data_IF_078951204467
#
_entry.id   IF_078951204467
#
_cell.length_a   1.000
_cell.length_b   1.000
_cell.length_c   1.000
_cell.angle_alpha   90.00
_cell.angle_beta   90.00
_cell.angle_gamma   90.00
#
_symmetry.space_group_name_H-M   'P 1'
#
loop_
_entity.id
_entity.type
_entity.pdbx_description
1 polymer ?
#
# COMPACT_ATOMS: atom_id res chain seq x y z
N UNK A 1 -14.28 8.30 39.58
CA UNK A 1 -13.84 9.25 39.08
C UNK A 1 -14.31 8.51 37.01
N UNK A 2 -14.76 9.28 35.81
CA UNK A 2 -14.72 8.66 35.04
C UNK A 2 -13.36 8.93 34.11
N UNK A 3 -13.09 8.55 33.83
CA UNK A 3 -11.77 8.37 32.73
C UNK A 3 -11.78 9.26 31.18
N UNK A 4 -11.63 9.91 31.16
CA UNK A 4 -11.87 10.97 29.88
C UNK A 4 -10.83 10.30 28.55
N UNK A 5 -11.58 9.69 27.96
CA UNK A 5 -10.49 9.35 27.23
C UNK A 5 -10.06 10.30 25.74
N UNK A 6 -8.94 10.37 25.91
CA UNK A 6 -7.87 11.90 25.24
C UNK A 6 -7.58 10.79 24.28
N UNK A 7 -8.66 11.02 22.99
CA UNK A 7 -8.27 10.74 21.73
C UNK A 7 -7.21 11.39 21.11
N UNK A 8 -6.58 11.04 20.26
CA UNK A 8 -5.66 12.17 19.32
C UNK A 8 -6.26 12.32 18.20
N UNK A 9 -6.15 13.78 17.50
CA UNK A 9 -6.52 14.17 16.27
C UNK A 9 -6.47 13.23 15.09
N UNK A 10 -7.79 13.21 14.79
CA UNK A 10 -7.35 11.89 13.52
C UNK A 10 -6.92 13.17 11.96
N UNK A 11 -5.94 12.70 11.41
CA UNK A 11 -5.40 13.15 10.08
C UNK A 11 -6.51 13.66 9.06
N UNK A 12 -6.12 14.66 8.67
CA UNK A 12 -7.31 15.50 7.70
C UNK A 12 -7.88 14.64 6.37
N UNK A 13 -6.65 13.25 6.13
CA UNK A 13 -6.87 12.15 5.27
C UNK A 13 -8.14 10.95 5.38
N UNK A 14 -7.94 11.19 6.99
CA UNK A 14 -8.89 9.89 7.57
C UNK A 14 -10.82 10.88 7.47
N UNK A 15 -10.86 11.87 7.48
CA UNK A 15 -11.94 12.87 7.59
C UNK A 15 -12.80 13.54 6.95
N UNK A 16 -11.69 13.56 5.41
CA UNK A 16 -12.54 13.97 4.30
C UNK A 16 -12.97 12.98 3.45
N UNK A 17 -14.06 13.50 3.31
CA UNK A 17 -15.23 12.40 2.57
C UNK A 17 -14.55 12.27 0.78
N UNK A 18 -14.50 11.17 0.62
CA UNK A 18 -13.49 10.66 -0.72
C UNK A 18 -14.52 9.20 -1.57
N UNK A 19 -13.93 9.51 -2.44
CA UNK A 19 -14.24 7.67 -3.35
C UNK A 19 -13.70 6.98 -2.34
N UNK A 20 -14.41 5.96 -2.83
CA UNK A 20 -13.95 4.31 -1.96
C UNK A 20 -12.34 4.10 -2.36
N UNK A 21 -11.36 3.93 -1.66
CA UNK A 21 -9.99 3.45 -1.84
C UNK A 21 -9.25 4.60 -2.66
N UNK A 22 -10.05 5.96 -1.96
CA UNK A 22 -9.27 7.28 -2.50
C UNK A 22 -8.05 7.39 -1.80
N UNK A 23 -7.99 7.03 -0.75
CA UNK A 23 -7.12 7.30 0.64
C UNK A 23 -6.88 5.81 1.08
N UNK A 24 -5.30 5.33 0.81
CA UNK A 24 -5.47 3.95 1.67
C UNK A 24 -4.36 3.76 2.86
N UNK A 25 -4.79 3.05 3.84
CA UNK A 25 -3.76 2.87 4.36
C UNK A 25 -3.04 1.22 4.04
N UNK A 26 -1.66 1.38 3.94
CA UNK A 26 -1.24 -0.16 3.94
C UNK A 26 -0.31 -0.47 5.32
N UNK A 27 -0.27 -1.59 5.24
CA UNK A 27 0.21 -2.31 6.50
C UNK A 27 0.63 -4.16 6.33
N UNK A 28 1.42 -4.35 6.47
CA UNK A 28 2.07 -6.14 6.54
C UNK A 28 1.35 -6.85 7.87
N UNK A 29 0.51 -7.68 8.18
CA UNK A 29 0.75 -8.55 9.00
C UNK A 29 1.45 -9.20 9.24
N UNK A 30 1.43 -9.73 10.20
CA UNK A 30 2.46 -10.85 10.71
C UNK A 30 2.53 -12.05 9.83
N UNK A 31 3.78 -13.04 10.13
CA UNK A 31 3.95 -14.12 9.15
C UNK A 31 3.18 -15.04 9.55
N UNK A 32 2.40 -15.79 9.02
CA UNK A 32 1.71 -17.48 8.92
C UNK A 32 2.51 -18.31 8.01
N UNK A 33 1.91 -19.47 8.62
CA UNK A 33 2.56 -20.74 7.82
C UNK A 33 1.29 -21.24 7.09
N UNK A 34 2.05 -21.58 5.81
CA UNK A 34 1.09 -22.07 4.80
C UNK A 34 1.47 -23.46 4.18
N UNK A 35 0.47 -24.64 3.88
CA UNK A 35 1.26 -25.46 3.44
C UNK A 35 0.70 -25.24 1.70
N UNK A 36 1.69 -25.30 0.83
CA UNK A 36 1.47 -24.56 -0.53
C UNK A 36 0.56 -25.75 -1.42
N UNK A 37 0.86 -26.96 -0.96
CA UNK A 37 0.32 -28.13 -1.37
C UNK A 37 -0.64 -29.03 -0.75
N UNK A 38 -1.29 -30.16 -1.04
CA UNK A 38 -1.99 -31.13 -0.07
C UNK A 38 -0.91 -32.31 0.12
N UNK A 39 0.33 -31.97 -0.71
CA UNK A 39 1.45 -33.33 -0.72
C UNK A 39 1.97 -33.60 0.89
N UNK A 40 2.20 -35.01 0.90
CA UNK A 40 2.19 -35.66 2.19
C UNK A 40 3.55 -34.71 3.02
N UNK A 41 4.59 -34.94 2.38
CA UNK A 41 5.97 -34.13 2.44
C UNK A 41 6.63 -32.64 1.81
N UNK A 42 5.27 -31.85 1.85
CA UNK A 42 5.78 -30.54 1.61
C UNK A 42 5.77 -29.86 2.81
N UNK A 43 7.06 -29.02 3.60
CA UNK A 43 7.35 -28.22 4.25
C UNK A 43 6.48 -26.82 4.26
N UNK A 44 5.87 -26.31 5.25
CA UNK A 44 5.17 -25.76 5.22
C UNK A 44 5.91 -24.11 5.10
N UNK A 45 5.73 -23.01 4.34
CA UNK A 45 5.96 -21.88 4.03
C UNK A 45 5.49 -20.99 4.44
N UNK A 46 6.45 -19.87 5.23
CA UNK A 46 6.20 -18.59 5.56
C UNK A 46 5.40 -17.90 4.69
N UNK A 47 4.43 -16.93 5.05
CA UNK A 47 3.40 -16.03 4.14
C UNK A 47 3.54 -15.05 5.11
N UNK A 48 2.91 -14.24 4.74
CA UNK A 48 2.25 -12.46 5.42
C UNK A 48 1.05 -12.13 4.08
N UNK A 49 0.53 -11.31 4.92
CA UNK A 49 -1.12 -10.62 4.12
C UNK A 49 -0.22 -9.18 3.94
N UNK A 50 -0.53 -8.57 2.97
CA UNK A 50 -0.36 -6.98 2.60
C UNK A 50 -1.78 -6.37 2.77
N UNK A 51 -2.33 -5.69 3.74
CA UNK A 51 -3.23 -4.90 4.15
C UNK A 51 -3.54 -4.10 3.63
N UNK A 52 -4.79 -3.57 3.20
CA UNK A 52 -5.01 -2.29 2.10
C UNK A 52 -6.27 -1.68 2.92
N UNK A 53 -6.38 -0.87 3.85
CA UNK A 53 -7.57 0.08 4.37
C UNK A 53 -7.67 1.37 4.11
N UNK A 54 -9.35 1.33 3.54
CA UNK A 54 -9.82 2.34 2.74
C UNK A 54 -10.01 3.55 4.40
N UNK A 55 -9.53 4.63 4.21
CA UNK A 55 -9.63 6.18 5.28
C UNK A 55 -11.61 6.45 5.29
N UNK A 56 -11.75 6.62 4.01
CA UNK A 56 -13.41 6.68 3.84
C UNK A 56 -13.80 6.00 4.44
N UNK A 57 -14.62 4.84 4.13
CA UNK A 57 -15.64 3.85 4.53
C UNK A 57 -14.69 2.53 5.45
N UNK A 58 -13.65 2.73 5.67
CA UNK A 58 -13.11 1.54 6.76
C UNK A 58 -13.07 0.05 5.96
N UNK A 59 -13.36 0.05 4.43
CA UNK A 59 -13.27 -1.01 4.19
C UNK A 59 -11.71 -1.66 3.75
N UNK A 60 -11.39 -3.20 3.92
CA UNK A 60 -10.22 -3.70 4.47
C UNK A 60 -10.23 -4.53 3.07
N UNK A 61 -9.04 -4.69 2.04
CA UNK A 61 -8.56 -5.54 1.48
C UNK A 61 -7.16 -6.37 1.92
N UNK A 62 -7.17 -7.33 1.85
CA UNK A 62 -6.19 -8.65 1.88
C UNK A 62 -5.41 -8.92 0.28
N UNK A 63 -4.14 -8.97 0.25
CA UNK A 63 -3.47 -9.86 -0.15
C UNK A 63 -2.66 -10.51 0.72
N UNK A 64 -2.24 -11.88 -0.39
CA UNK A 64 -1.40 -12.98 0.13
C UNK A 64 -0.13 -12.33 -0.46
N UNK A 65 0.83 -12.50 0.26
CA UNK A 65 2.50 -12.49 -0.25
C UNK A 65 3.30 -13.59 0.30
N UNK A 66 4.34 -13.36 -0.25
CA UNK A 66 5.61 -14.65 0.22
C UNK A 66 6.27 -13.99 1.12
N UNK A 67 6.92 -12.71 0.76
CA UNK A 67 8.07 -12.32 1.37
C UNK A 67 7.47 -10.43 1.40
N UNK A 68 8.44 -9.95 2.61
CA UNK A 68 8.13 -8.55 3.15
C UNK A 68 8.74 -7.58 2.04
N UNK A 69 9.29 -8.01 0.96
CA UNK A 69 10.24 -7.41 0.21
C UNK A 69 9.21 -6.29 -0.67
N UNK A 70 10.04 -5.56 -1.21
CA UNK A 70 9.14 -4.32 -2.13
C UNK A 70 8.39 -4.70 -3.50
N UNK A 71 9.21 -6.00 -4.06
CA UNK A 71 8.48 -6.54 -5.48
C UNK A 71 7.47 -7.39 -4.88
N UNK A 72 7.32 -8.12 -3.67
CA UNK A 72 6.26 -8.67 -3.12
C UNK A 72 4.91 -7.55 -2.79
N UNK A 73 5.28 -6.24 -2.84
CA UNK A 73 3.99 -5.15 -1.99
C UNK A 73 4.00 -4.68 -3.82
N UNK A 74 4.50 -4.15 -4.35
CA UNK A 74 4.26 -4.42 -5.47
C UNK A 74 3.57 -5.03 -6.48
N UNK A 75 3.64 -6.28 -6.32
CA UNK A 75 2.70 -7.38 -6.94
C UNK A 75 1.30 -7.34 -6.04
N UNK A 76 1.50 -6.98 -5.02
CA UNK A 76 -0.24 -7.06 -3.85
C UNK A 76 -0.66 -5.53 -4.77
N UNK A 77 -0.17 -4.80 -4.47
CA UNK A 77 -0.36 -3.29 -5.43
C UNK A 77 -1.07 -3.09 -6.16
N UNK A 78 -0.60 -4.13 -7.79
CA UNK A 78 -1.44 -4.09 -8.68
C UNK A 78 -2.45 -4.89 -8.72
N UNK A 79 -2.60 -6.12 -7.95
CA UNK A 79 -3.70 -6.43 -7.75
C UNK A 79 -4.63 -5.95 -6.97
N UNK A 80 -4.63 -5.50 -5.91
CA UNK A 80 -5.43 -4.36 -5.08
C UNK A 80 -5.79 -3.47 -5.87
N UNK A 81 -4.99 -2.94 -7.10
CA UNK A 81 -5.28 -1.69 -8.36
C UNK A 81 -6.15 -2.26 -9.32
N UNK A 82 -5.85 -3.46 -9.51
CA UNK A 82 -6.76 -4.26 -10.66
C UNK A 82 -8.33 -4.74 -10.11
N UNK A 83 -8.46 -4.25 -8.59
CA UNK A 83 -9.32 -5.07 -8.19
C UNK A 83 -10.22 -3.83 -7.60
N UNK A 84 -9.76 -2.48 -7.23
CA UNK A 84 -10.03 -1.61 -6.69
C UNK A 84 -10.43 -0.51 -7.32
N UNK A 85 -9.11 -0.43 -8.27
CA UNK A 85 -8.96 0.58 -8.77
C UNK A 85 -7.88 1.49 -8.54
N UNK A 86 -7.43 2.18 -9.37
CA UNK A 86 -6.26 3.22 -8.82
C UNK A 86 -6.56 4.13 -7.61
N UNK A 87 -5.79 3.93 -6.27
CA UNK A 87 -5.55 5.10 -5.58
C UNK A 87 -4.99 6.19 -5.71
N UNK A 88 -5.26 7.55 -4.89
CA UNK A 88 -4.99 8.35 -4.94
C UNK A 88 -3.49 8.97 -4.12
N UNK A 89 -3.80 8.03 -3.01
CA UNK A 89 -2.83 8.33 -1.20
C UNK A 89 -2.62 7.16 -1.25
N UNK A 90 -1.22 6.62 -1.10
CA UNK A 90 -1.17 5.30 -0.50
C UNK A 90 -0.41 5.84 0.94
N UNK A 91 -0.57 5.41 2.46
CA UNK A 91 -0.20 5.52 3.36
C UNK A 91 0.53 4.61 3.87
N UNK A 92 1.73 4.70 4.52
CA UNK A 92 2.48 3.52 5.07
C UNK A 92 3.70 3.78 6.02
N UNK A 93 4.22 2.93 7.11
CA UNK A 93 5.22 3.47 7.50
C UNK A 93 6.45 3.62 6.76
N UNK A 94 7.28 3.62 7.14
CA UNK A 94 8.80 3.82 6.85
C UNK A 94 9.61 2.42 6.16
N UNK A 95 8.67 1.73 6.16
CA UNK A 95 9.16 0.01 6.33
C UNK A 95 9.97 0.03 4.81
N UNK A 96 10.96 -0.43 4.65
CA UNK A 96 12.25 -0.41 3.66
C UNK A 96 11.27 -1.43 2.14
N UNK A 97 10.50 -2.15 2.78
CA UNK A 97 9.48 -2.57 1.52
C UNK A 97 8.99 -1.61 0.64
N UNK A 98 8.12 -0.55 1.57
CA UNK A 98 7.10 0.36 1.19
C UNK A 98 8.29 1.56 0.58
N UNK A 99 9.33 1.99 1.02
CA UNK A 99 10.35 2.89 0.43
C UNK A 99 11.19 2.58 -0.78
N UNK A 100 11.42 1.26 -1.12
CA UNK A 100 11.78 0.62 -2.62
C UNK A 100 11.28 0.36 -2.94
N UNK A 101 9.62 0.09 -3.07
CA UNK A 101 8.81 -0.32 -3.77
C UNK A 101 7.96 1.00 -4.72
N UNK A 102 7.89 2.03 -3.51
CA UNK A 102 7.67 3.62 -4.08
C UNK A 102 8.98 3.74 -5.13
N UNK A 103 10.34 3.72 -4.52
CA UNK A 103 11.28 4.16 -5.52
C UNK A 103 11.43 3.12 -7.24
N UNK A 104 11.13 1.93 -6.87
CA UNK A 104 11.02 0.95 -7.87
C UNK A 104 9.91 1.84 -8.88
N UNK A 105 8.65 1.96 -8.60
CA UNK A 105 7.47 2.62 -9.44
C UNK A 105 7.99 3.86 -10.08
N UNK A 106 8.59 4.98 -9.55
CA UNK A 106 9.04 6.08 -10.06
C UNK A 106 10.21 5.93 -10.72
N UNK A 107 11.20 5.15 -11.14
CA UNK A 107 12.50 4.41 -12.15
C UNK A 107 11.19 3.69 -13.38
N UNK A 108 10.28 2.68 -12.95
CA UNK A 108 9.84 2.82 -13.97
C UNK A 108 8.68 3.44 -15.22
N UNK A 109 8.57 4.24 -14.29
CA UNK A 109 7.75 5.54 -14.43
C UNK A 109 8.54 6.05 -15.63
N UNK A 110 9.81 6.80 -14.92
CA UNK A 110 11.28 7.55 -16.08
C UNK A 110 11.39 6.55 -16.98
N UNK A 111 11.46 5.50 -16.89
CA UNK A 111 11.85 4.64 -17.60
C UNK A 111 10.89 4.64 -18.91
N UNK A 112 9.39 4.28 -19.24
CA UNK A 112 8.42 4.17 -19.67
C UNK A 112 8.31 5.61 -20.27
N UNK A 113 8.95 7.08 -19.89
CA UNK A 113 8.64 7.69 -20.59
C UNK A 113 9.71 8.73 -21.05
N UNK A 114 10.90 7.56 -21.77
CA UNK A 114 11.92 8.34 -22.56
C UNK A 114 11.42 8.81 -23.91
N UNK A 115 10.66 8.28 -24.17
CA UNK A 115 9.99 9.14 -25.71
C UNK A 115 8.98 10.50 -25.51
N UNK A 116 9.73 11.52 -25.97
CA UNK A 116 9.72 12.91 -26.00
C UNK A 116 8.09 13.23 -26.60
N UNK A 117 7.43 12.21 -27.55
CA UNK A 117 6.00 12.86 -27.83
C UNK A 117 4.98 12.33 -27.10
N UNK A 118 5.47 10.99 -26.56
CA UNK A 118 4.54 10.39 -25.73
C UNK A 118 4.51 11.06 -24.18
N UNK A 119 5.71 11.41 -23.78
CA UNK A 119 5.74 12.28 -22.71
C UNK A 119 4.96 13.12 -22.34
N UNK A 120 4.99 14.00 -22.84
CA UNK A 120 3.61 15.25 -22.68
C UNK A 120 2.60 14.88 -22.54
N UNK A 121 1.61 14.30 -23.10
CA UNK A 121 0.13 13.82 -22.85
C UNK A 121 -0.05 12.41 -21.78
N UNK A 122 1.07 11.89 -21.51
CA UNK A 122 1.49 10.86 -20.22
C UNK A 122 2.09 11.76 -19.22
N UNK A 123 2.35 12.76 -19.45
CA UNK A 123 2.87 13.56 -18.30
C UNK A 123 1.23 14.22 -17.23
N UNK A 124 0.63 14.87 -18.81
CA UNK A 124 -0.46 15.37 -17.79
C UNK A 124 -1.60 14.02 -17.15
N UNK A 125 -1.88 13.04 -18.19
CA UNK A 125 -2.63 12.24 -17.87
C UNK A 125 -2.17 11.82 -16.40
N UNK A 126 -0.79 11.59 -15.76
CA UNK A 126 0.36 10.94 -14.77
C UNK A 126 0.04 12.24 -13.27
N UNK A 127 -0.02 13.11 -14.47
CA UNK A 127 0.18 14.08 -12.96
C UNK A 127 -1.15 14.58 -12.22
N UNK A 128 -2.35 14.59 -13.44
CA UNK A 128 -3.57 14.03 -12.31
C UNK A 128 -4.20 12.94 -11.94
N UNK A 129 -3.21 11.92 -12.05
CA UNK A 129 -3.68 10.61 -11.27
C UNK A 129 -2.61 9.62 -10.89
N UNK A 130 -1.64 10.67 -10.62
CA UNK A 130 -0.60 9.66 -9.70
C UNK A 130 -0.97 9.15 -8.05
N UNK A 131 0.00 7.97 -8.35
CA UNK A 131 -0.53 7.61 -6.82
C UNK A 131 0.81 8.23 -5.95
N UNK A 132 0.23 9.24 -4.62
CA UNK A 132 1.41 9.52 -4.21
C UNK A 132 1.62 8.51 -2.69
N UNK A 133 2.61 8.20 -2.52
CA UNK A 133 2.92 7.64 -1.20
C UNK A 133 3.43 8.49 0.09
N UNK A 134 2.79 8.23 0.98
CA UNK A 134 3.00 9.23 2.80
C UNK A 134 3.62 8.25 3.59
N UNK A 135 5.03 8.72 3.54
CA UNK A 135 5.33 7.74 4.94
C UNK A 135 5.07 8.46 5.77
N UNK A 136 5.02 7.90 6.96
CA UNK A 136 5.11 8.42 8.51
C UNK A 136 6.09 8.65 9.03
N UNK A 137 5.77 9.59 10.07
CA UNK A 137 7.49 9.92 10.75
C UNK A 137 8.12 8.84 11.88
N UNK A 138 9.42 8.62 11.71
CA UNK A 138 9.21 7.35 12.45
C UNK A 138 9.12 7.22 13.56
N UNK A 139 8.46 7.88 14.40
CA UNK A 139 8.34 8.29 15.99
C UNK A 139 7.02 7.93 16.36
N UNK A 140 6.18 7.20 15.19
CA UNK A 140 4.80 7.28 15.39
C UNK A 140 4.33 5.36 15.90
N UNK A 141 5.41 4.47 15.69
CA UNK A 141 4.92 3.26 16.07
C UNK A 141 4.94 3.58 17.57
N UNK A 142 3.79 3.11 18.22
CA UNK A 142 3.91 2.42 19.55
C UNK A 142 4.74 1.33 19.93
N UNK A 143 5.98 1.27 20.60
CA UNK A 143 6.29 -0.17 20.96
C UNK A 143 5.26 -0.73 22.12
#
# INVERSE_FOLDING_TARGET
TFISQKMGNLTKARETPNKVFHNCGTDFLGSFMVKPNSLRNTSPVRMYICVFVCFAVKAVHLEVVSSLSSSAFIAALVRFVSQRGLCANIYSDCGTNYLGAASELKKIAAELFKQEDTRKAIDKFTSEHQVKFHFLPPASHPT
#
